data_IF_088647764647
#
_entry.id   IF_088647764647
#
_cell.length_a   1.000
_cell.length_b   1.000
_cell.length_c   1.000
_cell.angle_alpha   90.00
_cell.angle_beta   90.00
_cell.angle_gamma   90.00
#
_symmetry.space_group_name_H-M   'P 1'
#
loop_
_entity.id
_entity.type
_entity.pdbx_description
1 polymer ?
#
# COMPACT_ATOMS: atom_id res chain seq x y z
N UNK A 1 5.25 11.96 -9.57
CA UNK A 1 6.57 11.12 -10.29
C UNK A 1 6.53 10.18 -9.40
N UNK A 2 6.92 10.41 -8.48
CA UNK A 2 7.88 9.08 -6.99
C UNK A 2 7.04 7.50 -7.13
N UNK A 3 5.60 7.48 -7.20
CA UNK A 3 5.23 6.51 -7.35
C UNK A 3 4.94 5.58 -8.66
N UNK A 4 5.32 6.41 -9.54
CA UNK A 4 5.43 5.53 -10.93
C UNK A 4 7.01 4.43 -10.91
N UNK A 5 7.54 4.71 -9.68
CA UNK A 5 8.75 3.81 -9.81
C UNK A 5 8.87 2.91 -8.40
N UNK A 6 7.92 2.59 -8.04
CA UNK A 6 7.64 1.92 -6.82
C UNK A 6 7.18 0.15 -7.19
N UNK A 7 6.87 -0.07 -8.32
CA UNK A 7 6.78 -1.39 -8.70
C UNK A 7 8.53 -1.64 -8.91
N UNK A 8 9.29 -0.72 -9.98
CA UNK A 8 10.54 -1.05 -10.20
C UNK A 8 11.63 -1.48 -8.91
N UNK A 9 11.01 -1.18 -7.75
CA UNK A 9 11.44 -1.42 -6.46
C UNK A 9 11.62 -2.86 -6.36
N UNK A 10 10.28 -3.65 -6.54
CA UNK A 10 9.73 -4.82 -5.77
C UNK A 10 10.49 -6.37 -6.70
N UNK A 11 11.69 -6.04 -7.28
CA UNK A 11 12.40 -7.03 -8.10
C UNK A 11 13.80 -7.16 -6.91
N UNK A 12 13.95 -5.85 -6.51
CA UNK A 12 14.99 -5.93 -5.65
C UNK A 12 14.86 -6.08 -4.61
N UNK A 13 13.75 -5.93 -3.54
CA UNK A 13 13.42 -6.65 -2.20
C UNK A 13 13.25 -8.02 -2.55
N UNK A 14 13.97 -9.06 -1.43
CA UNK A 14 13.84 -9.83 -1.29
C UNK A 14 12.47 -9.86 -0.60
N UNK A 15 11.01 -10.86 -1.15
CA UNK A 15 10.62 -11.05 -0.84
C UNK A 15 10.22 -12.11 0.31
N UNK A 16 10.70 -12.86 0.52
CA UNK A 16 10.72 -13.58 1.44
C UNK A 16 11.46 -13.38 2.61
N UNK A 17 12.08 -12.14 3.24
CA UNK A 17 12.36 -12.03 4.42
C UNK A 17 11.65 -10.38 4.74
N UNK A 18 11.11 -11.28 5.11
CA UNK A 18 9.70 -10.60 6.13
C UNK A 18 10.68 -9.41 6.96
N UNK A 19 11.75 -9.10 7.12
CA UNK A 19 12.26 -7.75 7.77
C UNK A 19 12.20 -6.80 6.78
N UNK A 20 12.87 -6.94 5.38
CA UNK A 20 13.09 -6.32 4.44
C UNK A 20 11.86 -5.83 3.65
N UNK A 21 10.98 -6.68 3.28
CA UNK A 21 9.41 -6.51 3.19
C UNK A 21 9.16 -5.80 4.03
N UNK A 22 8.83 -5.67 5.40
CA UNK A 22 8.30 -4.44 6.51
C UNK A 22 8.63 -3.04 5.99
N UNK A 23 10.10 -2.94 6.46
CA UNK A 23 11.00 -1.83 6.20
C UNK A 23 10.34 -1.32 4.71
N UNK A 24 10.26 -1.93 3.62
CA UNK A 24 9.73 -1.39 2.06
C UNK A 24 8.35 -1.22 2.33
N UNK A 25 7.13 -1.72 3.02
CA UNK A 25 6.19 -1.81 3.27
C UNK A 25 5.97 -0.14 3.82
N UNK A 26 6.60 -0.11 5.14
CA UNK A 26 6.59 0.96 6.10
C UNK A 26 7.17 2.36 4.86
N UNK A 27 8.22 2.37 4.03
CA UNK A 27 8.44 3.39 3.09
C UNK A 27 7.39 3.65 1.79
N UNK A 28 6.72 2.65 1.15
CA UNK A 28 5.88 2.75 0.72
C UNK A 28 4.65 3.49 1.57
N UNK A 29 3.93 3.38 2.68
CA UNK A 29 3.06 4.39 3.35
C UNK A 29 3.45 5.64 3.57
N UNK A 30 4.97 6.03 3.92
CA UNK A 30 5.64 6.94 3.87
C UNK A 30 5.29 7.70 2.41
N UNK A 31 5.77 7.41 1.60
CA UNK A 31 5.88 8.40 0.33
C UNK A 31 3.92 8.52 -0.35
N UNK A 32 3.29 7.79 0.15
CA UNK A 32 2.01 8.11 -0.32
C UNK A 32 1.13 8.89 0.87
N UNK A 33 1.48 9.16 1.97
CA UNK A 33 1.29 10.06 2.83
C UNK A 33 1.73 11.67 2.29
N UNK A 34 0.42 12.35 2.51
CA UNK A 34 1.02 14.03 2.51
C UNK A 34 1.91 14.54 3.51
N UNK A 35 2.29 15.29 3.17
CA UNK A 35 3.53 15.88 4.36
C UNK A 35 2.79 16.67 5.46
N UNK A 36 2.70 16.60 6.26
CA UNK A 36 2.37 17.28 7.67
C UNK A 36 1.04 16.13 8.04
N UNK A 37 0.76 15.00 7.18
CA UNK A 37 -0.52 14.12 8.08
C UNK A 37 -0.12 13.04 8.24
N UNK A 38 -0.46 12.61 9.20
CA UNK A 38 -0.63 11.17 9.76
C UNK A 38 -1.44 10.12 9.41
N UNK A 39 -1.47 10.28 8.36
CA UNK A 39 -2.95 9.12 7.66
C UNK A 39 -2.82 9.22 6.15
N UNK A 40 -2.97 8.50 5.34
CA UNK A 40 -3.22 8.45 3.91
C UNK A 40 -4.49 8.01 3.50
N UNK A 41 -4.94 9.06 2.58
CA UNK A 41 -6.35 8.71 1.89
C UNK A 41 -6.48 7.03 1.52
N UNK A 42 -8.03 7.26 1.50
CA UNK A 42 -8.16 5.19 1.45
C UNK A 42 -7.80 5.63 -0.29
N UNK A 43 -8.59 5.86 -1.45
CA UNK A 43 -7.99 6.03 -2.86
C UNK A 43 -5.92 5.70 -2.87
N UNK A 44 -5.55 6.22 -2.17
CA UNK A 44 -4.01 6.30 -1.99
C UNK A 44 -3.68 4.64 -1.16
N UNK A 45 -4.20 4.55 -0.22
CA UNK A 45 -4.21 3.14 0.51
C UNK A 45 -4.36 2.08 -0.57
N UNK A 46 -5.52 2.43 -1.16
CA UNK A 46 -5.71 1.15 -2.33
C UNK A 46 -4.76 0.77 -3.77
N UNK A 47 -4.46 1.93 -3.50
CA UNK A 47 -3.69 2.10 -5.24
C UNK A 47 -1.98 1.29 -4.93
N UNK A 48 -1.90 1.96 -3.23
CA UNK A 48 0.12 1.22 -2.84
C UNK A 48 -0.38 -0.24 -2.39
N UNK A 49 -1.72 -0.87 -1.78
CA UNK A 49 -1.75 -2.05 -1.69
C UNK A 49 -1.85 -2.52 -2.87
N UNK A 50 -2.63 -2.24 -4.17
CA UNK A 50 -2.42 -3.30 -4.93
C UNK A 50 -1.08 -3.54 -5.69
N UNK A 51 -0.21 -2.52 -5.47
CA UNK A 51 1.00 -2.57 -6.12
C UNK A 51 1.96 -3.51 -4.99
N UNK A 52 1.48 -3.62 -3.67
CA UNK A 52 3.03 -4.00 -2.91
C UNK A 52 2.85 -5.19 -2.61
N UNK A 53 1.23 -5.54 -2.53
CA UNK A 53 0.63 -6.69 -1.99
C UNK A 53 0.15 -7.94 -3.14
N UNK A 54 0.10 -7.37 -4.58
CA UNK A 54 0.01 -8.13 -5.60
C UNK A 54 0.45 -9.77 -5.37
N UNK A 55 -0.33 -10.14 -5.97
CA UNK A 55 0.10 -12.32 -5.35
C UNK A 55 0.65 -12.72 -4.23
N UNK A 56 0.51 -12.06 -3.20
CA UNK A 56 1.02 -12.18 -1.83
C UNK A 56 -0.19 -11.96 -0.83
N UNK A 57 -0.90 -11.44 -1.06
CA UNK A 57 -2.51 -10.90 -0.40
C UNK A 57 -3.62 -12.04 -0.92
N UNK A 58 -3.93 -13.07 -0.90
CA UNK A 58 -4.82 -13.77 -1.40
C UNK A 58 -6.54 -12.95 -1.65
N UNK A 59 -6.49 -12.03 -0.54
CA UNK A 59 -7.78 -11.46 0.00
C UNK A 59 -8.15 -9.84 -1.22
N UNK A 60 -6.53 -9.51 -1.64
CA UNK A 60 -6.41 -8.03 -2.01
C UNK A 60 -7.72 -7.70 -2.36
N UNK A 61 -7.99 -7.79 -3.32
CA UNK A 61 -9.31 -7.17 -4.50
C UNK A 61 -10.39 -7.19 -3.35
N UNK A 62 -10.68 -8.39 -2.52
CA UNK A 62 -11.79 -8.16 -1.64
C UNK A 62 -11.96 -7.13 -0.69
N UNK A 63 -10.70 -7.17 -0.08
CA UNK A 63 -10.32 -5.76 0.76
C UNK A 63 -10.12 -4.52 0.25
N UNK A 64 -9.65 -4.09 -0.66
CA UNK A 64 -9.33 -3.08 -1.10
C UNK A 64 -11.16 -2.71 -1.73
N UNK A 65 -11.52 -3.19 -2.33
CA UNK A 65 -13.51 -3.48 -2.43
C UNK A 65 -14.10 -2.90 -1.07
N UNK A 66 -13.92 -3.68 0.13
CA UNK A 66 -14.26 -3.48 1.41
C UNK A 66 -13.86 -2.45 1.59
N UNK A 67 -12.54 -1.64 1.91
CA UNK A 67 -12.27 -0.83 1.89
C UNK A 67 -12.80 0.98 1.64
N UNK A 68 -12.77 0.53 -0.07
CA UNK A 68 -13.68 1.58 -0.75
C UNK A 68 -15.17 1.69 -0.40
N UNK A 69 -15.67 0.78 -0.50
CA UNK A 69 -16.95 0.69 -0.13
C UNK A 69 -17.53 1.00 1.12
N UNK A 70 -16.37 1.11 2.27
CA UNK A 70 -17.20 2.06 3.49
C UNK A 70 -16.65 3.68 2.86
N UNK A 71 -17.88 4.27 2.74
CA UNK A 71 -18.64 5.34 2.98
C UNK A 71 -18.59 5.43 4.67
N UNK A 72 -17.73 5.97 5.10
CA UNK A 72 -18.25 6.64 6.47
C UNK A 72 -19.28 6.37 6.93
N UNK A 73 -19.44 5.20 7.82
CA UNK A 73 -20.00 4.66 9.00
C UNK A 73 -19.74 6.12 9.85
N UNK A 74 -21.01 6.97 9.83
CA UNK A 74 -21.22 7.85 10.72
C UNK A 74 -20.84 8.13 12.07
N UNK A 75 -19.29 8.63 11.85
CA UNK A 75 -19.52 9.13 13.83
C UNK A 75 -18.62 10.12 13.26
#
# INVERSE_FOLDING_TARGET
MIFADIPKLIPFIDLEDMGLFSCFYDFVFFIYREKGQKSITIQRAVAAWRIVLNGRFRLLDRWCNFVETRPTLSR
#
